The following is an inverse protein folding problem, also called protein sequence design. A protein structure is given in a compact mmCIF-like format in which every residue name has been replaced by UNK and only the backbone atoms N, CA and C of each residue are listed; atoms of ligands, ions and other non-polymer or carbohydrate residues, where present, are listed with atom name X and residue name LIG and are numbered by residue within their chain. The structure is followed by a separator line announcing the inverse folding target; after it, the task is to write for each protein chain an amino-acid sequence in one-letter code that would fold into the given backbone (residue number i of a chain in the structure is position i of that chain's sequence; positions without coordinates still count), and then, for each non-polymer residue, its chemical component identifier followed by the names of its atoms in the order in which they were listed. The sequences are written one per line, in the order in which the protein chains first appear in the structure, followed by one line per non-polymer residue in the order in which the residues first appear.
data_IF_725282590216
#
_entry.id   IF_725282590216
#
_cell.length_a   1.000
_cell.length_b   1.000
_cell.length_c   1.000
_cell.angle_alpha   90.00
_cell.angle_beta   90.00
_cell.angle_gamma   90.00
#
_symmetry.space_group_name_H-M   'P 1'
#
loop_
_entity.id
_entity.type
_entity.pdbx_description
1 polymer ?
#
# COMPACT_ATOMS: atom_id res chain seq x y z
N UNK A 1 -16.87 -7.89 38.14
CA UNK A 1 -18.64 -7.41 38.41
C UNK A 1 -18.84 -6.09 37.51
N UNK A 2 -19.34 -6.84 35.96
CA UNK A 2 -19.86 -6.12 35.13
C UNK A 2 -20.95 -5.73 35.55
N UNK A 3 -21.26 -4.13 36.02
CA UNK A 3 -22.41 -3.76 35.64
C UNK A 3 -23.17 -4.05 34.34
N UNK A 4 -24.29 -4.44 34.28
CA UNK A 4 -25.38 -4.80 33.18
C UNK A 4 -24.91 -3.42 31.99
N UNK A 5 -23.98 -3.12 31.37
CA UNK A 5 -24.62 -2.17 30.76
C UNK A 5 -25.51 -2.71 29.55
N UNK A 6 -26.88 -2.43 29.49
CA UNK A 6 -27.60 -2.10 28.84
C UNK A 6 -27.39 -2.12 27.36
N UNK A 7 -27.07 -3.63 26.82
CA UNK A 7 -26.76 -4.21 25.75
C UNK A 7 -27.81 -4.31 24.76
N UNK A 8 -27.71 -3.27 24.03
CA UNK A 8 -28.62 -3.32 22.33
C UNK A 8 -27.95 -3.80 21.15
N UNK A 9 -29.14 -4.67 20.23
CA UNK A 9 -29.23 -5.50 19.16
C UNK A 9 -28.86 -4.21 18.22
N UNK A 10 -29.77 -4.84 16.68
CA UNK A 10 -30.07 -3.50 16.07
C UNK A 10 -30.68 -2.40 16.59
N UNK A 11 -30.54 -1.23 16.27
CA UNK A 11 -31.65 -0.07 16.74
C UNK A 11 -31.60 0.68 15.67
N UNK A 12 -33.09 0.69 15.32
CA UNK A 12 -33.73 1.69 13.85
C UNK A 12 -33.49 2.86 14.05
N UNK A 13 -33.37 3.98 12.94
CA UNK A 13 -33.64 5.33 12.57
C UNK A 13 -34.82 5.58 12.52
N UNK A 14 -35.46 6.78 12.55
CA UNK A 14 -34.80 7.99 12.45
C UNK A 14 -34.82 8.90 14.21
N UNK A 15 -35.51 7.91 15.13
CA UNK A 15 -35.15 8.37 17.01
C UNK A 15 -34.44 8.98 17.19
N UNK A 16 -32.88 8.16 16.63
CA UNK A 16 -31.69 8.83 16.99
C UNK A 16 -31.20 8.12 16.44
N UNK A 17 -29.38 7.59 17.05
CA UNK A 17 -28.37 7.25 15.76
C UNK A 17 -28.98 5.80 15.61
N UNK A 18 -28.83 5.40 14.60
CA UNK A 18 -29.19 3.86 14.24
C UNK A 18 -27.91 2.74 13.94
N UNK A 19 -28.08 1.78 14.34
CA UNK A 19 -27.10 0.40 14.06
C UNK A 19 -26.48 0.84 12.13
N UNK A 20 -27.45 1.03 11.37
CA UNK A 20 -27.10 1.37 10.07
C UNK A 20 -26.66 2.54 10.12
N UNK A 21 -26.96 3.36 10.06
CA UNK A 21 -26.02 4.81 10.00
C UNK A 21 -24.60 4.87 10.59
N UNK A 22 -24.86 3.86 11.76
CA UNK A 22 -23.05 3.70 11.88
C UNK A 22 -22.53 2.77 10.65
N UNK A 23 -23.06 1.91 10.68
CA UNK A 23 -22.32 1.28 9.48
C UNK A 23 -22.01 1.66 8.21
N UNK A 24 -23.21 2.13 7.83
CA UNK A 24 -23.07 3.02 6.22
C UNK A 24 -21.70 4.01 6.37
N UNK A 25 -21.87 5.42 7.77
CA UNK A 25 -20.90 6.24 7.76
C UNK A 25 -19.30 5.73 7.73
N UNK A 26 -19.40 4.34 8.68
CA UNK A 26 -17.64 3.64 8.62
C UNK A 26 -17.80 2.94 7.88
N UNK A 27 -18.16 2.25 6.60
CA UNK A 27 -17.51 1.74 5.62
C UNK A 27 -17.81 2.61 4.43
N UNK A 28 -18.84 4.21 3.90
CA UNK A 28 -18.25 4.86 3.44
C UNK A 28 -17.00 6.03 3.70
N UNK A 29 -16.84 6.12 4.73
CA UNK A 29 -15.56 6.37 5.47
C UNK A 29 -14.29 5.84 4.88
N UNK A 30 -14.13 4.62 5.23
CA UNK A 30 -13.33 3.67 4.71
C UNK A 30 -12.98 3.20 3.82
N UNK A 31 -13.86 2.97 2.86
CA UNK A 31 -14.21 3.17 1.37
C UNK A 31 -13.47 4.68 0.84
N UNK A 32 -13.93 5.43 0.96
CA UNK A 32 -13.42 6.81 0.53
C UNK A 32 -11.52 7.08 0.93
N UNK A 33 -11.36 6.56 1.86
CA UNK A 33 -9.80 6.80 2.88
C UNK A 33 -8.87 6.16 1.84
N UNK A 34 -9.42 4.54 1.61
CA UNK A 34 -8.88 3.76 1.18
C UNK A 34 -8.50 4.24 -0.28
N UNK A 35 -9.55 4.13 -0.68
CA UNK A 35 -9.68 4.27 -2.29
C UNK A 35 -9.44 5.64 -2.72
N UNK A 36 -8.79 6.73 -2.03
CA UNK A 36 -8.53 7.83 -2.80
C UNK A 36 -7.19 7.88 -2.37
N UNK A 37 -6.70 7.19 -0.89
CA UNK A 37 -4.92 6.73 -0.78
C UNK A 37 -4.34 5.99 -2.13
N UNK A 38 -4.86 5.41 -2.23
CA UNK A 38 -4.39 4.26 -3.33
C UNK A 38 -3.84 4.55 -4.36
N UNK A 39 -2.52 4.86 -5.15
CA UNK A 39 -2.01 4.98 -6.51
C UNK A 39 -1.54 3.60 -7.12
N UNK A 40 -2.24 3.09 -8.06
CA UNK A 40 -2.06 1.91 -8.05
C UNK A 40 -1.25 2.36 -9.96
N UNK A 41 0.04 1.36 -9.90
CA UNK A 41 0.72 1.73 -11.40
C UNK A 41 0.03 1.34 -12.68
N UNK A 42 0.91 1.94 -13.62
CA UNK A 42 0.05 2.25 -14.84
C UNK A 42 0.16 0.94 -16.07
N UNK A 43 -1.14 0.49 -16.12
CA UNK A 43 -1.78 -0.67 -16.82
C UNK A 43 -0.88 -0.67 -18.14
N UNK A 44 -0.18 -1.75 -18.73
CA UNK A 44 0.50 -1.54 -20.14
C UNK A 44 -0.28 -1.94 -20.90
N UNK A 45 -0.34 -1.45 -22.33
CA UNK A 45 -1.47 -1.98 -23.03
C UNK A 45 -1.52 -3.56 -23.23
N UNK A 46 -3.03 -3.67 -23.65
CA UNK A 46 -2.80 -5.64 -23.82
C UNK A 46 -2.10 -6.31 -25.44
N UNK A 47 -1.61 -5.24 -25.79
CA UNK A 47 -0.50 -5.89 -26.79
C UNK A 47 0.81 -6.31 -26.09
N UNK A 48 1.43 -5.62 -25.12
CA UNK A 48 2.67 -5.62 -24.53
C UNK A 48 2.26 -6.27 -23.54
N UNK A 49 1.21 -6.18 -22.61
CA UNK A 49 1.11 -7.39 -21.56
C UNK A 49 0.88 -8.52 -22.04
N UNK A 50 1.74 -9.70 -21.27
CA UNK A 50 1.19 -11.24 -21.27
C UNK A 50 -0.48 -10.75 -21.51
N UNK A 51 -0.56 -11.89 -22.34
CA UNK A 51 -2.33 -12.24 -22.91
C UNK A 51 -2.56 -13.08 -21.73
N UNK A 52 -3.60 -12.08 -20.92
CA UNK A 52 -4.96 -12.61 -20.19
C UNK A 52 -4.75 -11.76 -18.99
N UNK A 53 -6.11 -10.62 -19.16
CA UNK A 53 -6.81 -10.56 -17.85
C UNK A 53 -8.04 -10.17 -18.45
N UNK A 54 -8.85 -10.67 -18.27
CA UNK A 54 -10.47 -10.40 -18.75
C UNK A 54 -10.94 -9.15 -18.38
N UNK A 55 -10.65 -8.77 -17.42
CA UNK A 55 -11.23 -7.21 -16.68
C UNK A 55 -9.99 -6.37 -17.22
N UNK A 56 -11.15 -5.07 -16.86
CA UNK A 56 -9.66 -3.74 -17.37
C UNK A 56 -8.89 -3.45 -15.99
N UNK A 57 -7.79 -4.10 -16.11
CA UNK A 57 -6.83 -4.66 -15.60
C UNK A 57 -6.89 -3.41 -13.99
N UNK A 58 -6.70 -2.40 -14.60
CA UNK A 58 -6.75 -1.33 -13.32
C UNK A 58 -8.22 -1.18 -11.91
N UNK A 59 -9.31 -1.70 -12.64
CA UNK A 59 -10.03 -1.61 -11.17
C UNK A 59 -10.04 -2.77 -10.01
N UNK A 60 -8.95 -3.78 -10.63
CA UNK A 60 -9.38 -5.01 -9.70
C UNK A 60 -7.87 -4.92 -8.91
N UNK A 61 -7.12 -4.72 -9.95
CA UNK A 61 -5.94 -4.15 -8.90
C UNK A 61 -5.75 -3.29 -7.85
N UNK A 62 -6.55 -2.17 -8.26
CA UNK A 62 -6.75 -0.90 -7.10
C UNK A 62 -7.88 -1.60 -5.82
N UNK A 63 -8.71 -2.40 -6.06
CA UNK A 63 -9.47 -3.37 -5.09
C UNK A 63 -8.54 -4.26 -4.40
N UNK A 64 -7.64 -5.10 -5.21
CA UNK A 64 -6.79 -5.69 -4.36
C UNK A 64 -5.90 -4.60 -3.61
N UNK A 65 -5.26 -3.78 -3.91
CA UNK A 65 -4.53 -3.28 -3.35
C UNK A 65 -5.35 -2.07 -2.18
N UNK A 66 -6.25 -2.03 -2.06
CA UNK A 66 -7.43 -1.73 -0.95
C UNK A 66 -7.58 -3.12 -0.25
N UNK A 67 -7.47 -4.08 -0.34
CA UNK A 67 -7.75 -4.80 0.53
C UNK A 67 -6.15 -4.91 1.11
N UNK A 68 -5.12 -4.96 0.27
CA UNK A 68 -4.17 -5.37 1.01
C UNK A 68 -3.53 -4.39 2.43
N UNK A 69 -4.21 -2.69 2.17
CA UNK A 69 -4.02 -1.29 2.40
C UNK A 69 -4.93 -2.11 4.07
N UNK A 70 -6.45 -2.65 3.65
CA UNK A 70 -6.80 -2.74 5.03
C UNK A 70 -6.67 -3.81 5.62
N UNK A 71 -5.40 -5.15 5.57
CA UNK A 71 -5.48 -6.37 6.36
C UNK A 71 -3.94 -5.61 6.60
N UNK A 72 -3.11 -4.60 5.80
CA UNK A 72 -1.69 -5.14 6.10
C UNK A 72 -1.07 -3.34 5.71
N UNK A 73 -1.87 -2.44 6.61
CA UNK A 73 -1.41 -0.89 6.74
C UNK A 73 0.13 -0.15 6.88
N UNK A 74 0.48 -1.29 7.77
CA UNK A 74 2.01 -0.95 8.01
C UNK A 74 3.02 -1.66 6.68
N UNK A 75 2.90 -2.21 6.09
CA UNK A 75 3.54 -2.83 5.17
C UNK A 75 3.39 -1.82 3.69
N UNK A 76 1.85 -1.42 3.62
CA UNK A 76 1.59 -0.31 2.78
C UNK A 76 2.56 1.18 2.98
N UNK A 77 2.43 1.26 4.30
CA UNK A 77 3.02 2.57 4.74
C UNK A 77 4.36 2.23 4.37
N UNK A 78 5.12 1.62 5.13
CA UNK A 78 6.73 0.92 5.05
C UNK A 78 7.01 0.78 3.10
N UNK A 79 6.22 0.27 2.41
CA UNK A 79 6.31 0.48 0.80
C UNK A 79 6.49 2.20 0.20
N UNK A 80 5.33 2.57 0.65
CA UNK A 80 5.23 4.27 0.55
C UNK A 80 6.68 4.68 0.93
N UNK A 81 7.02 4.44 2.05
CA UNK A 81 8.58 5.63 2.13
C UNK A 81 10.03 4.45 1.59
N UNK A 82 9.81 3.80 1.57
CA UNK A 82 10.81 2.93 0.72
C UNK A 82 10.92 3.31 -0.72
N UNK A 83 9.66 3.73 -1.39
CA UNK A 83 9.52 3.76 -2.86
C UNK A 83 9.38 5.59 -3.03
N UNK A 84 9.46 6.02 -2.17
CA UNK A 84 9.33 7.76 -1.90
C UNK A 84 11.27 7.56 -1.87
N UNK A 85 12.02 7.36 -0.81
CA UNK A 85 13.45 7.40 -0.94
C UNK A 85 13.78 6.82 -2.27
N UNK A 86 13.72 5.87 -3.01
CA UNK A 86 13.73 5.34 -3.79
C UNK A 86 13.90 6.67 -5.15
N UNK A 87 12.60 7.13 -5.25
CA UNK A 87 12.46 8.08 -5.87
C UNK A 87 13.29 9.60 -5.74
N UNK A 88 13.57 9.90 -4.72
CA UNK A 88 14.16 11.15 -4.50
C UNK A 88 15.58 10.46 -5.38
N UNK A 89 16.11 9.41 -4.77
CA UNK A 89 17.68 8.72 -5.51
C UNK A 89 17.68 9.24 -7.05
N UNK A 90 16.38 8.57 -7.27
CA UNK A 90 16.46 8.58 -9.27
C UNK A 90 16.30 10.03 -9.38
N UNK A 91 16.01 10.88 -9.03
CA UNK A 91 15.73 12.39 -9.20
C UNK A 91 17.25 12.88 -8.84
N UNK A 92 17.99 12.65 -7.69
CA UNK A 92 19.49 12.46 -8.25
C UNK A 92 20.23 12.30 -9.07
N UNK A 93 20.28 11.10 -9.17
CA UNK A 93 21.05 10.21 -10.34
C UNK A 93 20.61 10.43 -11.85
N UNK A 94 19.59 10.78 -12.36
CA UNK A 94 19.30 11.24 -13.59
C UNK A 94 20.04 13.04 -13.69
N UNK A 95 19.59 13.87 -12.50
CA UNK A 95 19.83 15.59 -13.10
C UNK A 95 21.18 15.81 -12.81
N UNK A 96 22.07 14.53 -12.33
CA UNK A 96 23.78 14.67 -12.00
C UNK A 96 24.13 14.34 -13.24
N UNK A 97 23.95 13.28 -13.72
CA UNK A 97 23.96 12.61 -14.78
C UNK A 97 23.60 13.53 -16.43
N UNK A 98 22.59 14.33 -16.52
CA UNK A 98 22.26 14.45 -17.29
C UNK A 98 21.04 15.66 -16.81
N UNK A 99 21.66 17.28 -16.67
CA UNK A 99 21.23 18.42 -15.83
C UNK A 99 19.91 19.07 -16.68
N UNK A 100 20.20 18.61 -18.51
CA UNK A 100 19.43 19.30 -18.73
C UNK A 100 17.32 18.48 -18.92
N UNK A 101 17.76 17.44 -18.20
CA UNK A 101 16.19 16.76 -17.98
C UNK A 101 15.59 17.36 -16.82
N UNK A 102 16.22 17.72 -16.06
CA UNK A 102 15.30 18.95 -14.94
C UNK A 102 14.42 17.81 -14.26
N UNK A 103 14.34 16.75 -13.86
CA UNK A 103 13.74 15.78 -13.01
C UNK A 103 13.09 16.32 -11.75
N UNK A 104 11.49 16.17 -11.93
CA UNK A 104 11.18 16.21 -10.72
C UNK A 104 10.81 14.82 -10.04
N UNK A 105 10.17 14.53 -8.81
CA UNK A 105 9.80 13.61 -8.03
C UNK A 105 8.61 13.15 -8.80
N UNK A 106 7.94 14.01 -9.62
CA UNK A 106 6.65 13.50 -10.67
C UNK A 106 6.72 12.64 -11.65
N UNK A 107 8.19 12.79 -12.16
CA UNK A 107 8.68 12.41 -13.15
C UNK A 107 9.19 10.86 -12.82
N UNK A 108 10.42 11.05 -11.77
CA UNK A 108 10.61 9.98 -11.66
C UNK A 108 9.60 8.65 -10.58
N UNK A 109 8.76 9.03 -10.05
CA UNK A 109 7.25 8.64 -9.56
C UNK A 109 6.82 7.68 -10.74
N UNK A 110 6.36 8.78 -12.17
CA UNK A 110 6.18 8.22 -13.24
C UNK A 110 6.47 7.04 -13.87
N UNK A 111 8.22 7.24 -13.75
CA UNK A 111 8.99 6.06 -14.65
C UNK A 111 8.88 4.52 -13.47
N UNK A 112 8.85 5.08 -12.13
CA UNK A 112 8.38 4.14 -11.08
C UNK A 112 6.89 2.93 -11.27
N UNK A 113 6.77 3.58 -11.82
CA UNK A 113 4.92 3.40 -12.26
C UNK A 113 4.58 2.85 -13.93
N UNK A 114 5.55 2.38 -14.25
CA UNK A 114 5.61 2.06 -15.84
C UNK A 114 5.10 3.12 -16.61
N UNK A 115 5.39 4.20 -16.40
CA UNK A 115 4.65 5.51 -17.25
C UNK A 115 6.04 5.70 -18.27
N UNK A 116 7.24 5.29 -18.80
CA UNK A 116 7.51 4.88 -20.21
C UNK A 116 7.68 3.64 -20.96
N UNK A 117 7.41 3.17 -22.09
CA UNK A 117 7.57 2.30 -22.58
C UNK A 117 8.30 2.66 -24.05
N UNK A 118 8.95 1.89 -24.32
CA UNK A 118 9.81 1.30 -24.99
C UNK A 118 10.28 -0.26 -25.95
N UNK A 119 9.61 -0.20 -27.25
CA UNK A 119 9.93 -1.28 -27.82
C UNK A 119 9.46 -2.20 -26.98
N UNK A 120 7.39 -2.38 -26.64
CA UNK A 120 6.96 -2.87 -26.04
C UNK A 120 7.51 -3.66 -24.76
N UNK A 121 8.16 -2.71 -24.03
CA UNK A 121 8.62 -3.42 -22.46
C UNK A 121 8.71 -1.61 -22.12
N UNK A 122 8.25 -1.50 -20.44
CA UNK A 122 8.02 -0.68 -19.63
C UNK A 122 9.95 -0.67 -19.23
N UNK A 123 10.20 0.68 -18.95
CA UNK A 123 11.20 0.91 -18.38
C UNK A 123 11.43 1.41 -17.49
N UNK A 124 12.54 0.63 -16.79
CA UNK A 124 12.77 1.25 -15.51
C UNK A 124 14.00 2.51 -15.64
N UNK A 125 14.66 3.47 -14.58
CA UNK A 125 15.22 4.38 -14.52
C UNK A 125 16.37 4.07 -15.19
N UNK A 126 17.55 3.27 -14.99
CA UNK A 126 18.35 2.39 -15.29
C UNK A 126 18.80 1.90 -16.41
N UNK A 127 17.56 1.75 -17.43
CA UNK A 127 17.71 1.17 -18.34
C UNK A 127 16.93 2.43 -19.58
N UNK A 128 16.25 3.37 -19.00
CA UNK A 128 16.41 5.00 -19.62
C UNK A 128 17.88 5.39 -19.45
N UNK A 129 18.47 5.77 -19.25
CA UNK A 129 19.57 5.90 -18.42
C UNK A 129 20.83 5.44 -19.55
N UNK A 130 20.58 3.74 -19.92
CA UNK A 130 21.41 2.93 -20.70
C UNK A 130 20.62 3.66 -22.29
N UNK A 131 20.40 3.69 -22.72
CA UNK A 131 18.83 3.97 -23.66
C UNK A 131 19.63 5.46 -24.11
N UNK A 132 19.98 6.40 -23.02
CA UNK A 132 20.26 7.48 -23.30
C UNK A 132 21.81 7.65 -23.30
N UNK A 133 22.47 6.56 -22.69
CA UNK A 133 23.94 7.24 -23.32
C UNK A 133 24.22 6.31 -24.05
N UNK A 134 23.18 5.14 -24.72
CA UNK A 134 23.71 4.43 -26.12
C UNK A 134 23.01 5.40 -27.38
N UNK A 135 22.89 6.36 -27.17
CA UNK A 135 22.11 6.69 -28.38
C UNK A 135 20.73 6.92 -28.77
N UNK A 136 20.48 5.82 -28.02
CA UNK A 136 19.30 5.28 -28.73
C UNK A 136 17.59 6.23 -28.78
N UNK A 137 17.92 6.96 -27.18
CA UNK A 137 16.79 7.65 -26.99
C UNK A 137 17.41 9.25 -27.20
N UNK A 138 16.72 10.28 -26.85
CA UNK A 138 17.15 11.76 -26.09
C UNK A 138 17.22 11.84 -24.82
N UNK A 139 17.72 12.40 -24.32
CA UNK A 139 17.67 12.88 -23.08
C UNK A 139 16.01 13.01 -22.15
N UNK A 140 15.20 12.67 -21.81
CA UNK A 140 13.63 12.80 -21.62
C UNK A 140 13.56 13.95 -20.48
N UNK A 141 13.11 15.04 -20.76
CA UNK A 141 12.69 16.61 -20.09
C UNK A 141 11.77 15.99 -19.18
N UNK A 142 12.25 16.72 -18.16
CA UNK A 142 10.64 16.93 -17.13
C UNK A 142 9.29 17.53 -17.91
N UNK A 143 8.24 16.78 -17.53
CA UNK A 143 6.93 16.68 -18.12
C UNK A 143 5.83 16.77 -17.02
N UNK A 144 6.28 17.17 -15.33
CA UNK A 144 5.77 16.66 -14.53
C UNK A 144 4.14 17.81 -14.62
N UNK A 145 4.27 18.92 -15.34
CA UNK A 145 2.78 19.82 -15.30
C UNK A 145 1.79 18.71 -16.71
N UNK A 146 2.33 18.24 -17.36
CA UNK A 146 1.61 17.51 -18.19
C UNK A 146 0.94 16.27 -17.47
N UNK A 147 1.80 15.48 -17.03
CA UNK A 147 1.85 13.85 -16.02
C UNK A 147 0.12 14.82 -14.47
N UNK A 148 0.94 15.76 -14.02
CA UNK A 148 -0.03 15.90 -13.34
C UNK A 148 -1.74 16.61 -13.33
N UNK A 149 -1.23 17.34 -14.78
CA UNK A 149 -2.98 17.48 -15.72
C UNK A 149 -3.38 16.34 -16.03
N UNK A 150 -3.02 15.26 -15.93
CA UNK A 150 -3.63 14.02 -16.56
C UNK A 150 -4.50 13.44 -15.29
N UNK A 151 -3.72 13.62 -14.31
CA UNK A 151 -4.09 13.27 -12.74
C UNK A 151 -5.54 14.03 -12.24
N UNK A 152 -5.37 15.19 -13.00
CA UNK A 152 -6.76 16.21 -11.93
C UNK A 152 -8.48 15.45 -11.73
N UNK A 153 -8.33 14.40 -12.48
CA UNK A 153 -9.52 14.13 -12.64
C UNK A 153 -10.40 13.70 -10.95
N UNK A 154 -9.54 13.96 -9.92
CA UNK A 154 -9.98 13.36 -8.32
C UNK A 154 -10.30 14.65 -7.42
N UNK A 155 -9.77 15.69 -7.62
CA UNK A 155 -10.02 16.82 -6.98
C UNK A 155 -11.32 16.61 -5.78
N UNK A 156 -12.37 16.67 -6.56
CA UNK A 156 -14.30 16.62 -5.88
C UNK A 156 -13.99 15.52 -4.53
N UNK A 157 -13.78 14.20 -4.96
CA UNK A 157 -13.58 13.15 -4.32
C UNK A 157 -12.45 13.15 -2.84
N UNK A 158 -11.81 13.66 -3.19
CA UNK A 158 -10.63 13.89 -1.78
C UNK A 158 -11.31 14.97 -1.31
N UNK A 159 -12.07 15.74 -1.75
CA UNK A 159 -12.53 17.23 -0.53
C UNK A 159 -13.48 16.42 0.01
N UNK A 160 -14.42 15.32 -0.54
CA UNK A 160 -15.49 14.62 0.19
C UNK A 160 -14.65 13.88 1.14
N UNK A 161 -13.36 13.29 1.18
CA UNK A 161 -12.72 12.41 1.37
C UNK A 161 -12.24 13.14 3.06
N UNK A 162 -12.13 13.74 2.99
CA UNK A 162 -11.05 15.04 4.00
C UNK A 162 -12.35 15.79 4.51
N UNK A 163 -13.45 16.15 4.34
CA UNK A 163 -14.74 16.38 4.68
C UNK A 163 -15.19 14.63 5.53
N UNK A 164 -15.44 13.74 5.07
CA UNK A 164 -16.09 12.78 5.78
C UNK A 164 -15.21 12.24 6.72
N UNK A 165 -13.84 11.98 6.50
CA UNK A 165 -12.93 11.70 7.68
C UNK A 165 -12.55 12.44 9.00
N UNK A 166 -12.93 13.74 8.75
CA UNK A 166 -12.91 15.04 9.55
C UNK A 166 -14.16 15.17 10.39
N UNK A 167 -15.05 14.83 9.64
CA UNK A 167 -16.44 15.11 10.31
C UNK A 167 -16.62 13.56 11.60
N UNK A 168 -16.22 12.10 10.86
CA UNK A 168 -16.22 11.07 11.93
C UNK A 168 -15.19 11.41 13.03
N UNK A 169 -13.79 11.69 12.81
CA UNK A 169 -13.09 11.98 13.60
C UNK A 169 -13.12 12.94 15.48
N UNK A 170 -14.32 14.10 14.34
CA UNK A 170 -14.41 14.85 15.01
C UNK A 170 -15.96 14.39 16.07
N UNK A 171 -16.63 13.92 15.77
CA UNK A 171 -17.89 12.81 15.94
C UNK A 171 -16.99 12.12 17.00
N UNK A 172 -15.95 10.95 16.92
CA UNK A 172 -15.85 10.01 18.00
C UNK A 172 -14.87 11.19 18.84
N UNK A 173 -14.03 12.02 18.71
CA UNK A 173 -13.41 13.05 19.40
C UNK A 173 -14.55 13.39 20.31
N UNK A 174 -15.73 13.76 20.16
CA UNK A 174 -16.98 14.54 21.10
C UNK A 174 -17.14 13.18 21.75
N UNK A 175 -17.20 12.25 21.66
CA UNK A 175 -17.92 11.15 22.30
C UNK A 175 -17.27 10.62 23.61
N UNK A 176 -16.00 10.69 22.99
CA UNK A 176 -14.83 10.52 23.76
C UNK A 176 -14.96 11.43 25.06
N UNK A 177 -14.99 12.31 24.78
CA UNK A 177 -14.89 13.70 25.74
C UNK A 177 -16.23 14.03 26.52
N UNK A 178 -17.18 13.15 25.79
CA UNK A 178 -18.48 12.90 27.19
C UNK A 178 -18.80 11.85 27.64
N UNK A 179 -17.42 10.88 27.56
CA UNK A 179 -17.67 10.07 28.31
C UNK A 179 -18.67 8.79 27.60
N UNK A 180 -19.27 9.40 26.11
CA UNK A 180 -19.71 8.08 25.68
C UNK A 180 -19.07 6.75 25.19
N UNK A 181 -19.43 5.66 24.69
CA UNK A 181 -19.25 4.63 24.81
C UNK A 181 -18.73 4.48 22.75
N UNK A 182 -17.52 4.29 22.37
CA UNK A 182 -17.67 4.58 21.16
C UNK A 182 -17.42 2.70 20.35
N UNK A 183 -18.23 2.70 19.58
CA UNK A 183 -18.12 1.15 18.74
C UNK A 183 -16.90 0.53 18.53
N UNK A 184 -16.09 -0.70 18.33
CA UNK A 184 -15.32 -0.81 17.98
C UNK A 184 -15.33 -0.61 16.33
N UNK A 185 -16.24 -0.66 15.35
CA UNK A 185 -15.78 -0.26 14.28
C UNK A 185 -15.34 0.77 13.95
N UNK A 186 -16.19 2.42 14.58
CA UNK A 186 -15.64 3.59 14.66
C UNK A 186 -14.16 3.32 15.02
N UNK A 187 -13.65 2.95 15.77
CA UNK A 187 -12.43 3.41 16.29
C UNK A 187 -11.70 2.42 15.53
N UNK A 188 -12.42 1.23 14.93
CA UNK A 188 -11.15 0.52 13.62
C UNK A 188 -11.12 1.95 12.47
N UNK A 189 -12.40 2.51 12.10
CA UNK A 189 -12.34 3.12 10.91
C UNK A 189 -11.23 4.64 11.18
N UNK A 190 -11.46 4.97 12.43
CA UNK A 190 -10.49 6.35 12.51
C UNK A 190 -9.04 5.54 12.26
N UNK A 191 -8.28 4.76 12.65
CA UNK A 191 -7.28 4.11 12.50
C UNK A 191 -6.98 3.55 11.34
N UNK A 192 -7.49 3.21 10.49
CA UNK A 192 -7.52 2.83 9.07
C UNK A 192 -7.33 3.95 8.33
N UNK A 193 -8.45 4.90 8.76
CA UNK A 193 -8.27 6.57 7.86
C UNK A 193 -7.07 7.36 8.10
N UNK A 194 -6.17 7.35 9.24
CA UNK A 194 -5.07 7.61 9.77
C UNK A 194 -4.24 6.96 9.13
N UNK A 195 -3.95 5.84 8.79
CA UNK A 195 -3.04 5.49 8.18
C UNK A 195 -3.10 5.46 6.74
N UNK A 196 -4.56 5.80 5.82
CA UNK A 196 -4.58 6.18 4.68
C UNK A 196 -4.19 7.66 4.36
N UNK A 197 -4.34 8.02 5.30
CA UNK A 197 -3.68 9.82 5.25
C UNK A 197 -2.43 9.61 5.77
N UNK A 198 -1.56 9.13 6.08
CA UNK A 198 0.13 9.19 5.99
C UNK A 198 0.46 8.81 5.08
N UNK A 199 -0.24 7.20 4.27
CA UNK A 199 0.42 6.93 2.98
C UNK A 199 -0.05 7.99 1.90
N UNK A 200 -0.70 8.62 1.78
CA UNK A 200 -1.84 9.62 0.79
C UNK A 200 -0.65 11.31 0.84
N UNK A 201 0.13 11.23 2.22
CA UNK A 201 0.67 12.19 2.75
C UNK A 201 2.88 11.83 1.89
N UNK A 202 2.99 10.72 2.17
CA UNK A 202 4.09 10.09 1.80
C UNK A 202 3.85 10.71 -0.07
N UNK A 203 3.31 9.75 -0.31
CA UNK A 203 2.58 9.62 -1.83
C UNK A 203 2.08 11.49 -2.70
N UNK A 204 2.05 12.42 -1.92
CA UNK A 204 1.98 13.68 -2.73
C UNK A 204 2.14 13.65 -3.78
N UNK A 205 3.60 13.62 -4.53
CA UNK A 205 4.10 13.78 -5.65
C UNK A 205 3.66 12.59 -6.77
N UNK A 206 3.30 11.51 -6.34
CA UNK A 206 3.29 10.37 -6.83
C UNK A 206 1.64 10.60 -7.93
N UNK A 207 1.70 10.45 -8.81
CA UNK A 207 0.86 11.21 -9.87
C UNK A 207 -0.61 9.85 -9.60
N UNK A 208 -1.89 10.35 -10.13
CA UNK A 208 -2.62 9.09 -9.30
C UNK A 208 -3.64 8.83 -10.96
N UNK A 209 -4.01 7.76 -10.74
CA UNK A 209 -5.68 7.54 -12.07
C UNK A 209 -5.14 7.43 -13.40
N UNK A 210 -3.50 7.75 -13.61
CA UNK A 210 -2.81 7.66 -15.01
C UNK A 210 -3.09 6.15 -15.57
N UNK A 211 -4.14 6.57 -16.82
CA UNK A 211 -3.88 4.97 -17.54
C UNK A 211 -3.38 4.41 -18.74
N UNK A 212 -2.93 5.51 -19.14
CA UNK A 212 -1.98 5.47 -20.18
C UNK A 212 -0.31 5.68 -20.07
N UNK A 213 0.35 4.99 -20.33
CA UNK A 213 1.97 5.14 -20.57
C UNK A 213 2.34 6.11 -21.34
N UNK A 214 3.74 6.39 -21.71
CA UNK A 214 4.10 7.30 -22.96
C UNK A 214 5.04 6.51 -23.75
N UNK A 215 4.66 6.46 -24.65
CA UNK A 215 5.80 5.67 -25.16
C UNK A 215 6.78 6.47 -26.71
N UNK A 216 8.43 5.72 -25.97
CA UNK A 216 9.46 6.75 -26.79
C UNK A 216 9.49 6.33 -28.09
N UNK A 217 9.94 7.10 -28.46
CA UNK A 217 10.16 7.14 -30.12
C UNK A 217 12.08 6.70 -30.41
N UNK A 218 11.85 5.74 -31.22
CA UNK A 218 13.62 5.61 -31.28
C UNK A 218 14.30 6.30 -32.04
N UNK A 219 15.43 7.37 -31.48
CA UNK A 219 16.21 7.89 -32.56
C UNK A 219 16.66 7.21 -34.52
N UNK A 220 15.93 8.56 -35.04
CA UNK A 220 16.83 8.10 -36.51
C UNK A 220 17.88 7.87 -36.80
N UNK A 221 18.23 6.41 -37.03
CA UNK A 221 19.63 6.23 -37.76
C UNK A 221 20.24 5.07 -36.77
N UNK A 222 20.16 4.13 -36.06
CA UNK A 222 20.85 3.05 -35.63
C UNK A 222 19.58 1.68 -35.90
N UNK A 223 19.97 0.83 -36.31
CA UNK A 223 19.13 -0.34 -36.85
C UNK A 223 19.35 -1.58 -35.33
N UNK A 224 17.58 -1.85 -35.48
CA UNK A 224 16.83 -2.83 -34.32
C UNK A 224 17.77 -4.34 -34.04
N UNK A 225 18.42 -4.83 -35.04
CA UNK A 225 19.49 -5.86 -34.28
C UNK A 225 20.29 -5.48 -33.63
N UNK A 226 21.11 -4.30 -33.38
CA UNK A 226 22.13 -4.38 -32.52
C UNK A 226 22.01 -3.79 -30.97
N UNK A 227 20.56 -3.43 -31.04
CA UNK A 227 19.86 -2.81 -29.99
C UNK A 227 19.51 -4.14 -29.07
N UNK A 228 19.08 -5.40 -29.48
CA UNK A 228 18.83 -6.98 -29.22
C UNK A 228 20.43 -7.44 -28.72
N UNK A 229 21.51 -6.80 -28.95
CA UNK A 229 22.90 -7.19 -28.49
C UNK A 229 23.32 -6.63 -27.68
N UNK A 230 22.90 -5.54 -27.53
CA UNK A 230 23.09 -4.13 -26.33
C UNK A 230 22.32 -4.36 -25.23
N UNK A 231 21.15 -5.08 -25.13
CA UNK A 231 20.58 -5.76 -24.51
C UNK A 231 20.91 -6.82 -23.53
N UNK A 232 21.35 -7.76 -24.80
CA UNK A 232 21.79 -9.06 -23.68
C UNK A 232 23.08 -8.93 -23.24
N UNK A 233 23.76 -8.03 -23.64
CA UNK A 233 25.06 -7.60 -22.97
C UNK A 233 24.78 -6.79 -21.30
N UNK A 234 23.91 -6.15 -21.48
CA UNK A 234 23.28 -5.26 -20.36
C UNK A 234 23.09 -6.75 -19.20
N UNK A 235 21.73 -7.62 -19.68
CA UNK A 235 21.65 -8.31 -18.81
C UNK A 235 22.77 -9.43 -18.36
N UNK A 236 23.72 -9.46 -19.16
CA UNK A 236 24.98 -10.42 -18.97
C UNK A 236 25.59 -9.91 -17.89
N UNK A 237 26.11 -8.40 -18.28
CA UNK A 237 26.69 -7.37 -16.56
C UNK A 237 26.34 -7.13 -15.49
N UNK A 238 24.64 -7.40 -16.11
CA UNK A 238 23.87 -7.56 -14.30
C UNK A 238 23.51 -8.67 -13.77
N UNK A 239 24.16 -9.82 -14.15
CA UNK A 239 23.47 -10.94 -14.24
C UNK A 239 24.36 -11.74 -13.19
N UNK A 240 25.98 -10.93 -12.62
CA UNK A 240 26.77 -11.64 -11.48
C UNK A 240 26.18 -11.12 -10.18
N UNK A 241 25.26 -10.72 -9.41
CA UNK A 241 24.88 -10.24 -8.18
C UNK A 241 23.80 -10.98 -7.46
N UNK A 242 23.17 -12.02 -8.48
CA UNK A 242 21.81 -12.63 -7.88
C UNK A 242 22.22 -14.41 -8.58
N UNK A 243 22.01 -15.13 -8.24
CA UNK A 243 22.12 -16.60 -8.59
C UNK A 243 23.22 -17.38 -8.91
N UNK A 244 24.12 -17.95 -8.50
CA UNK A 244 24.82 -19.53 -8.44
C UNK A 244 24.74 -19.60 -6.83
N UNK A 245 23.52 -20.52 -7.06
CA UNK A 245 23.80 -22.15 -6.61
C UNK A 245 22.72 -22.54 -6.76
N UNK A 246 22.95 -23.74 -8.27
CA UNK A 246 22.63 -25.14 -8.24
C UNK A 246 23.24 -25.52 -9.28
N UNK A 247 24.36 -26.36 -9.29
CA UNK A 247 25.21 -27.34 -9.71
C UNK A 247 24.75 -27.91 -11.64
N UNK A 248 25.79 -27.24 -12.08
CA UNK A 248 25.89 -27.26 -13.55
C UNK A 248 25.24 -28.99 -14.55
N UNK A 249 24.84 -28.44 -15.61
CA UNK A 249 24.84 -29.59 -16.41
C UNK A 249 25.35 -29.07 -18.12
N UNK A 250 26.01 -29.27 -18.94
CA UNK A 250 26.15 -29.35 -19.90
C UNK A 250 25.12 -28.75 -21.07
N UNK A 251 25.13 -27.77 -22.13
CA UNK A 251 24.40 -27.53 -23.32
C UNK A 251 24.67 -28.99 -24.22
N UNK A 252 22.83 -29.29 -24.16
CA UNK A 252 22.74 -30.04 -25.65
C UNK A 252 21.60 -29.56 -26.36
N UNK A 253 21.76 -29.14 -27.27
CA UNK A 253 20.96 -28.39 -28.79
C UNK A 253 19.84 -30.45 -28.78
N UNK A 254 18.44 -29.99 -28.46
CA UNK A 254 17.69 -30.63 -29.67
C UNK A 254 16.34 -30.01 -29.49
N UNK A 255 15.93 -30.04 -31.22
CA UNK A 255 14.76 -29.47 -31.37
C UNK A 255 13.18 -30.81 -31.43
N UNK A 256 12.53 -30.20 -31.10
CA UNK A 256 11.33 -31.26 -30.51
C UNK A 256 9.94 -30.45 -30.02
N UNK A 257 9.02 -30.39 -30.90
CA UNK A 257 7.48 -29.43 -30.73
C UNK A 257 6.86 -30.75 -29.34
N UNK A 258 6.81 -30.07 -28.58
CA UNK A 258 5.05 -30.56 -27.36
C UNK A 258 5.09 -29.32 -26.92
N UNK A 259 3.48 -29.27 -26.67
CA UNK A 259 2.16 -28.68 -26.22
C UNK A 259 2.58 -28.76 -24.41
N UNK A 260 2.73 -28.03 -23.79
CA UNK A 260 2.17 -28.28 -22.14
C UNK A 260 1.42 -26.86 -21.91
N UNK A 261 0.43 -26.49 -22.01
CA UNK A 261 -0.45 -25.99 -21.21
C UNK A 261 -0.18 -26.22 -19.47
N UNK A 262 0.60 -25.47 -18.62
CA UNK A 262 0.26 -25.19 -17.17
C UNK A 262 1.16 -24.22 -16.86
N UNK A 263 0.43 -23.80 -15.93
CA UNK A 263 1.05 -22.69 -14.92
C UNK A 263 1.05 -21.30 -15.38
N UNK A 264 -0.62 -20.95 -15.40
CA UNK A 264 -1.87 -19.73 -15.56
C UNK A 264 -1.51 -18.79 -14.34
N UNK A 265 -1.69 -19.60 -13.15
CA UNK A 265 -1.89 -18.90 -12.06
C UNK A 265 -0.74 -18.78 -10.98
N UNK A 266 0.70 -19.05 -11.29
CA UNK A 266 1.99 -18.91 -10.16
C UNK A 266 2.51 -17.11 -10.16
N UNK A 267 2.15 -16.90 -11.50
CA UNK A 267 2.91 -16.30 -12.20
C UNK A 267 2.57 -14.53 -11.90
N UNK A 268 1.15 -14.49 -11.28
CA UNK A 268 0.87 -12.98 -10.81
C UNK A 268 0.76 -12.92 -9.42
N UNK A 269 0.82 -13.64 -8.91
CA UNK A 269 1.35 -13.59 -7.15
C UNK A 269 3.14 -13.42 -6.78
N UNK A 270 3.64 -13.93 -8.06
CA UNK A 270 5.11 -14.01 -7.94
C UNK A 270 5.19 -12.24 -8.70
N UNK A 271 4.52 -11.23 -9.66
CA UNK A 271 5.00 -9.68 -9.76
C UNK A 271 4.50 -8.69 -9.13
N UNK A 272 3.24 -9.16 -8.08
CA UNK A 272 2.85 -8.53 -6.56
C UNK A 272 3.61 -8.77 -5.69
N UNK A 273 4.60 -9.58 -5.49
CA UNK A 273 5.64 -10.04 -4.51
C UNK A 273 7.18 -9.78 -5.00
N UNK A 274 7.44 -10.08 -6.37
CA UNK A 274 8.78 -9.37 -6.85
C UNK A 274 8.59 -7.46 -6.44
N UNK A 275 7.79 -6.91 -6.75
CA UNK A 275 7.73 -5.46 -6.76
C UNK A 275 7.52 -5.32 -4.70
N UNK A 276 7.23 -5.95 -4.02
CA UNK A 276 7.67 -5.66 -3.14
C UNK A 276 8.96 -6.07 -2.34
N UNK A 277 9.11 -7.29 -2.89
CA UNK A 277 10.78 -7.57 -2.63
C UNK A 277 11.41 -6.53 -3.65
N UNK A 278 11.68 -6.08 -4.44
CA UNK A 278 12.59 -5.05 -4.87
C UNK A 278 12.44 -3.67 -3.82
N UNK A 279 11.18 -3.27 -3.79
CA UNK A 279 10.57 -2.27 -2.71
C UNK A 279 11.65 -2.37 -1.53
N UNK A 280 11.53 -3.64 -0.67
CA UNK A 280 12.24 -3.69 0.32
C UNK A 280 13.24 -3.68 0.28
N UNK A 281 14.28 -4.35 -0.59
CA UNK A 281 15.23 -4.99 -1.00
C UNK A 281 16.74 -3.87 -0.69
N UNK A 282 16.14 -2.28 -1.78
CA UNK A 282 17.10 -1.45 -1.65
C UNK A 282 17.27 -0.22 -0.67
N UNK A 283 16.16 -0.48 0.28
CA UNK A 283 16.10 0.86 1.84
C UNK A 283 15.75 -0.45 2.71
N UNK A 284 16.62 -1.34 2.69
CA UNK A 284 15.88 -2.74 4.12
C UNK A 284 15.73 -2.24 5.52
N UNK A 285 16.78 -1.54 5.70
CA UNK A 285 16.72 -0.40 7.55
C UNK A 285 15.78 0.24 7.40
N UNK A 286 15.94 1.23 6.47
CA UNK A 286 14.67 2.04 6.64
C UNK A 286 13.17 1.42 6.52
N UNK A 287 12.49 0.43 5.00
CA UNK A 287 11.71 -0.31 5.45
C UNK A 287 11.16 -1.08 6.63
N UNK A 288 12.51 -1.65 7.17
CA UNK A 288 11.93 -2.55 7.95
C UNK A 288 11.94 -1.49 9.73
N UNK A 289 12.43 -0.57 9.34
CA UNK A 289 12.59 0.91 10.66
C UNK A 289 10.76 1.31 10.60
N UNK A 290 10.41 1.77 9.07
CA UNK A 290 8.73 1.85 9.42
C UNK A 290 7.74 1.08 9.42
N UNK A 291 8.35 -0.14 8.62
CA UNK A 291 7.30 -1.32 9.26
C UNK A 291 7.19 -1.38 10.45
N UNK A 292 8.36 -1.25 11.68
CA UNK A 292 8.27 -1.39 13.29
C UNK A 292 7.64 -0.86 13.49
N UNK A 293 7.94 0.76 13.54
CA UNK A 293 7.15 1.79 14.21
C UNK A 293 5.39 1.63 13.13
N UNK A 294 5.00 1.79 12.36
CA UNK A 294 3.85 1.72 12.05
C UNK A 294 3.04 0.14 12.96
N UNK A 295 3.63 -0.97 12.80
CA UNK A 295 3.01 -1.80 14.07
C UNK A 295 3.01 -1.84 15.15
N UNK A 296 4.05 -1.06 16.13
CA UNK A 296 3.69 -0.28 17.67
C UNK A 296 2.54 0.46 17.34
N UNK A 297 2.19 1.23 16.45
CA UNK A 297 1.71 2.85 16.37
C UNK A 297 0.44 2.05 16.11
N UNK A 298 0.10 1.45 15.03
CA UNK A 298 -1.66 0.62 14.80
C UNK A 298 -1.81 -0.27 15.48
N UNK A 299 -0.78 -1.30 15.98
CA UNK A 299 -0.87 -2.08 16.99
C UNK A 299 -1.38 -1.58 18.46
N UNK A 300 -1.10 -0.82 18.64
CA UNK A 300 -1.56 0.29 20.07
C UNK A 300 -2.48 0.86 19.85
N UNK A 301 -3.44 1.36 18.65
CA UNK A 301 -4.47 1.69 18.65
C UNK A 301 -5.40 0.65 18.83
N UNK A 302 -5.20 -0.29 18.44
CA UNK A 302 -6.37 -1.33 18.67
C UNK A 302 -6.47 -1.61 20.55
N UNK A 303 -5.33 -1.31 21.20
CA UNK A 303 -5.39 -1.73 22.75
C UNK A 303 -5.72 -0.81 23.36
N UNK A 304 -6.52 0.46 22.50
CA UNK A 304 -7.27 1.41 23.16
C UNK A 304 -8.73 1.16 23.70
N UNK A 305 -9.02 -0.17 22.83
CA UNK A 305 -10.57 -1.19 23.17
C UNK A 305 -10.06 -1.79 23.84
N UNK A 306 -9.26 -2.32 24.70
CA UNK A 306 -8.52 -2.87 25.53
C UNK A 306 -9.94 -3.36 26.84
N UNK A 307 -10.81 -2.09 27.24
CA UNK A 307 -11.87 -2.12 28.22
C UNK A 307 -13.25 -1.96 27.39
N UNK A 308 -12.94 -2.20 25.75
CA UNK A 308 -14.22 -2.29 25.80
C UNK A 308 -15.11 -3.76 25.91
N UNK A 309 -17.14 -3.32 25.59
CA UNK A 309 -17.56 -4.70 25.73
C UNK A 309 -17.77 -5.42 24.34
N UNK A 310 -17.44 -6.45 24.52
CA UNK A 310 -17.88 -7.42 23.36
C UNK A 310 -19.05 -8.51 23.32
N UNK A 311 -20.22 -8.87 22.67
CA UNK A 311 -20.73 -9.69 22.80
C UNK A 311 -20.56 -11.07 23.73
N UNK A 312 -19.32 -11.53 23.27
CA UNK A 312 -19.22 -12.61 24.31
C UNK A 312 -17.32 -12.56 24.86
N UNK A 313 -17.33 -13.25 26.05
CA UNK A 313 -15.53 -12.80 26.14
C UNK A 313 -14.96 -14.04 25.43
N UNK A 314 -14.94 -14.40 24.96
CA UNK A 314 -14.19 -15.30 23.82
C UNK A 314 -13.64 -13.93 22.64
N UNK A 315 -14.74 -13.87 22.10
CA UNK A 315 -14.15 -12.03 21.13
C UNK A 315 -13.27 -11.09 21.76
N UNK A 316 -14.13 -10.36 23.01
CA UNK A 316 -12.91 -9.55 24.17
C UNK A 316 -11.72 -10.56 23.86
N UNK A 317 -11.33 -11.53 24.44
CA UNK A 317 -10.03 -12.15 24.47
C UNK A 317 -9.34 -12.47 23.15
N UNK A 318 -10.26 -13.00 22.11
CA UNK A 318 -9.59 -13.46 20.75
C UNK A 318 -8.88 -11.49 20.60
N UNK A 319 -10.08 -10.23 20.48
CA UNK A 319 -9.71 -8.64 20.03
C UNK A 319 -8.49 -8.78 21.15
N UNK A 320 -8.33 -9.11 22.02
CA UNK A 320 -6.93 -8.41 22.98
C UNK A 320 -5.85 -9.08 22.38
N UNK A 321 -5.75 -10.34 22.13
CA UNK A 321 -4.56 -11.28 21.63
C UNK A 321 -4.25 -10.91 20.13
N UNK A 322 -4.69 -10.97 19.36
CA UNK A 322 -4.90 -10.03 18.19
C UNK A 322 -4.30 -8.71 18.05
N UNK A 323 -4.42 -7.70 19.13
CA UNK A 323 -4.43 -6.50 19.11
C UNK A 323 -2.69 -6.54 19.61
N UNK A 324 -2.24 -7.25 20.57
CA UNK A 324 -0.89 -7.88 21.04
C UNK A 324 -0.23 -8.72 20.16
N UNK A 325 -0.39 -8.80 18.69
CA UNK A 325 0.02 -10.24 17.95
C UNK A 325 0.12 -9.06 16.99
N UNK A 326 -0.72 -7.96 16.91
CA UNK A 326 -0.16 -7.43 15.88
C UNK A 326 1.22 -6.15 16.37
N UNK A 327 1.13 -5.74 17.85
CA UNK A 327 2.73 -5.23 17.85
C UNK A 327 3.83 -5.91 17.80
N UNK A 328 3.80 -7.10 17.87
CA UNK A 328 4.89 -8.59 17.84
C UNK A 328 5.98 -7.48 16.80
N UNK A 329 5.60 -7.92 15.38
CA UNK A 329 6.46 -7.66 14.64
C UNK A 329 7.87 -6.77 14.64
N UNK A 330 6.80 -5.08 15.53
CA UNK A 330 7.59 -3.76 15.63
C UNK A 330 8.48 -4.35 16.87
N UNK A 331 8.03 -5.00 17.75
CA UNK A 331 9.32 -4.83 19.14
C UNK A 331 9.93 -6.08 18.99
N UNK A 332 10.16 -7.02 18.29
CA UNK A 332 11.22 -7.92 17.84
C UNK A 332 12.00 -7.44 16.60
N UNK A 333 11.97 -6.33 15.71
CA UNK A 333 12.44 -5.54 15.17
C UNK A 333 13.33 -4.87 15.53
N UNK A 334 12.58 -3.90 16.82
CA UNK A 334 13.50 -2.79 17.68
C UNK A 334 14.39 -3.67 18.60
N UNK A 335 14.44 -5.18 19.32
CA UNK A 335 14.96 -5.77 20.10
C UNK A 335 16.26 -6.65 18.85
N UNK A 336 15.64 -7.29 17.96
CA UNK A 336 16.77 -7.36 16.99
C UNK A 336 17.66 -6.26 16.59
N UNK A 337 17.27 -4.97 16.01
CA UNK A 337 18.54 -3.64 16.50
C UNK A 337 19.24 -3.48 17.34
N UNK A 338 18.68 -3.27 18.53
CA UNK A 338 19.76 -2.94 19.88
C UNK A 338 20.50 -4.02 19.89
N UNK A 339 20.04 -5.08 19.77
CA UNK A 339 20.93 -6.60 20.79
C UNK A 339 21.81 -7.38 19.57
N UNK A 340 21.40 -7.06 18.40
CA UNK A 340 22.34 -7.79 17.14
C UNK A 340 22.40 -6.83 15.86
N UNK A 341 23.53 -5.71 16.28
CA UNK A 341 24.00 -4.83 15.30
C UNK A 341 24.46 -5.76 14.20
N UNK A 342 25.04 -7.01 14.40
CA UNK A 342 25.94 -7.85 13.83
C UNK A 342 25.49 -9.26 12.83
N UNK A 343 23.86 -9.31 13.02
CA UNK A 343 23.73 -10.14 12.94
C UNK A 343 23.09 -10.32 11.27
N UNK A 344 23.21 -11.07 10.16
CA UNK A 344 22.99 -11.19 8.95
C UNK A 344 21.63 -10.48 8.46
N UNK A 345 21.52 -9.92 7.69
CA UNK A 345 20.22 -8.94 7.54
C UNK A 345 19.26 -10.09 7.02
N UNK A 346 19.74 -11.11 6.37
CA UNK A 346 18.92 -11.96 5.78
C UNK A 346 18.05 -13.10 6.94
N UNK A 347 18.57 -13.20 7.77
CA UNK A 347 17.43 -14.21 9.21
C UNK A 347 16.28 -13.13 9.52
N UNK A 348 16.43 -12.34 9.64
CA UNK A 348 15.95 -11.05 10.55
C UNK A 348 14.74 -10.74 9.07
N UNK A 349 15.08 -10.83 7.86
CA UNK A 349 14.11 -10.48 6.79
C UNK A 349 12.67 -12.35 6.66
N UNK A 350 13.65 -13.22 6.97
CA UNK A 350 12.57 -14.25 6.86
C UNK A 350 11.63 -14.21 8.16
N UNK A 351 12.63 -14.19 9.22
CA UNK A 351 11.86 -13.92 10.70
C UNK A 351 10.52 -12.67 10.62
N UNK A 352 10.87 -11.33 10.08
CA UNK A 352 10.32 -10.73 9.81
C UNK A 352 9.55 -10.68 9.03
N UNK A 353 9.16 -11.40 7.82
CA UNK A 353 8.19 -11.90 6.67
C UNK A 353 6.96 -13.05 7.43
N UNK A 354 7.71 -13.90 7.97
CA UNK A 354 7.07 -14.51 8.90
C UNK A 354 6.08 -13.57 10.13
N UNK A 355 6.86 -12.88 10.62
CA UNK A 355 6.07 -12.06 11.92
C UNK A 355 4.89 -11.64 11.40
N UNK A 356 5.02 -11.12 10.19
CA UNK A 356 4.04 -10.40 9.30
C UNK A 356 2.85 -10.85 8.72
N UNK A 357 3.40 -11.98 8.15
CA UNK A 357 1.55 -13.25 7.94
C UNK A 357 1.13 -13.26 9.10
N UNK A 358 1.78 -13.65 10.06
CA UNK A 358 1.11 -13.99 11.86
C UNK A 358 -0.01 -12.51 11.98
N UNK A 359 0.45 -11.31 11.85
CA UNK A 359 0.25 -9.97 12.16
C UNK A 359 -1.17 -9.89 10.88
N UNK A 360 -1.08 -10.26 9.97
CA UNK A 360 -2.01 -9.93 8.68
C UNK A 360 -3.31 -11.01 9.08
N UNK A 361 -2.92 -12.00 9.49
CA UNK A 361 -4.15 -13.05 10.10
C UNK A 361 -4.68 -12.45 10.99
N UNK A 362 -4.03 -11.95 12.34
CA UNK A 362 -4.33 -11.02 13.56
C UNK A 362 -5.41 -10.06 12.61
N UNK A 363 -5.11 -8.92 11.95
CA UNK A 363 -5.41 -8.47 11.70
C UNK A 363 -6.95 -8.59 10.70
N UNK A 364 -6.81 -9.52 10.00
CA UNK A 364 -8.04 -9.70 9.37
C UNK A 364 -8.68 -10.60 9.99
N UNK A 365 -9.23 -11.23 11.65
CA UNK A 365 -9.34 -11.19 12.77
C UNK A 365 -10.16 -9.89 13.38
N UNK A 366 -9.47 -9.22 13.49
CA UNK A 366 -9.53 -7.94 14.20
C UNK A 366 -10.72 -7.14 13.31
N UNK A 367 -10.54 -7.02 11.62
CA UNK A 367 -11.55 -6.44 11.12
C UNK A 367 -13.10 -7.00 10.77
N UNK A 368 -12.92 -8.57 11.27
CA UNK A 368 -13.88 -9.37 11.17
C UNK A 368 -15.09 -9.11 12.75
N UNK A 369 -13.99 -9.34 13.68
CA UNK A 369 -14.57 -8.61 15.05
C UNK A 369 -15.10 -7.34 14.89
N UNK A 370 -14.75 -6.21 14.53
CA UNK A 370 -15.71 -5.08 14.36
C UNK A 370 -16.86 -5.10 13.78
N UNK A 371 -16.96 -5.87 12.67
CA UNK A 371 -18.57 -5.98 12.31
C UNK A 371 -19.10 -6.76 13.20
N UNK A 372 -18.48 -8.22 13.71
CA UNK A 372 -19.83 -9.33 14.62
C UNK A 372 -19.63 -8.11 16.02
N UNK A 373 -18.99 -7.20 16.42
CA UNK A 373 -19.26 -6.49 17.25
C UNK A 373 -20.34 -5.34 17.24
N UNK A 374 -20.97 -5.31 16.04
CA UNK A 374 -22.30 -4.56 15.63
C UNK A 374 -23.58 -5.45 16.36
N UNK A 375 -23.79 -6.68 16.59
CA UNK A 375 -24.22 -7.19 16.60
C UNK A 375 -24.76 -6.80 18.31
N UNK A 376 -24.34 -6.62 18.64
CA UNK A 376 -24.17 -5.90 20.23
C UNK A 376 -23.54 -4.94 20.51
N UNK A 377 -23.96 -3.77 21.19
CA UNK A 377 -23.44 -2.45 21.46
C UNK A 377 -24.00 -2.03 22.35
N UNK A 378 -23.26 -1.18 23.65
CA UNK A 378 -23.65 -0.48 24.53
C UNK A 378 -24.73 0.26 24.35
N UNK A 379 -26.05 0.35 24.94
CA UNK A 379 -26.95 1.77 24.82
C UNK A 379 -26.34 2.85 24.34
N UNK A 380 -25.29 3.17 25.03
CA UNK A 380 -24.59 4.72 24.87
C UNK A 380 -24.09 4.89 23.75
N UNK A 381 -23.78 3.76 23.05
CA UNK A 381 -23.16 4.22 21.54
C UNK A 381 -23.98 4.70 20.47
N UNK A 382 -25.36 4.68 20.48
CA UNK A 382 -26.89 5.35 20.00
C UNK A 382 -27.26 6.25 20.36
N UNK A 383 -26.22 6.87 21.30
CA UNK A 383 -26.58 7.99 22.35
C UNK A 383 -26.00 9.65 21.16
N UNK A 384 -27.04 10.68 20.95
CA UNK A 384 -25.93 11.64 19.69
C UNK A 384 -25.58 12.45 21.00
N UNK A 385 -24.28 13.14 20.56
CA UNK A 385 -23.54 14.27 21.16
C UNK A 385 -24.36 15.05 21.50
N UNK A 386 -24.57 16.04 22.56
CA UNK A 386 -25.38 17.14 22.49
C UNK A 386 -24.32 18.68 22.42
N UNK A 387 -23.88 18.60 20.92
CA UNK A 387 -23.28 19.39 21.03
C UNK A 387 -22.98 21.07 21.64
N UNK A 388 -24.75 21.29 22.29
CA UNK A 388 -24.61 22.22 23.25
C UNK A 388 -23.90 22.48 24.19
N UNK A 389 -23.29 21.37 24.71
CA UNK A 389 -22.57 21.13 25.93
C UNK A 389 -21.26 20.90 25.77
N UNK A 390 -21.04 21.15 24.91
CA UNK A 390 -19.51 21.10 24.67
C UNK A 390 -19.31 22.61 23.73
N UNK A 391 -20.17 23.40 23.13
CA UNK A 391 -20.02 24.61 22.65
C UNK A 391 -20.37 25.80 23.90
N UNK A 392 -19.29 27.06 23.95
CA UNK A 392 -19.70 27.70 24.76
C UNK A 392 -20.58 28.30 24.36
N UNK A 393 -21.99 28.69 25.71
CA UNK A 393 -22.70 29.37 25.28
C UNK A 393 -22.61 31.11 25.28
N UNK A 394 -22.27 31.88 24.31
CA UNK A 394 -22.32 33.11 24.18
C UNK A 394 -23.81 33.91 23.90
#
# INVERSE_FOLDING_TARGET
MASDMDMRGFVPEPSGRGTIGILISCISTIFICVWTSLHPSIPLPSDIAPAYSTVPPFILDKFKLAITMLLVPEVMISAAVAEYLEVRWIVEDVNARYPSCSWTLTDAYFVSMNGYVYDKKALSHTRILALVREGYIDPIKSDSCAIHDRSKADTLAKIIACVQISWLMIQCLARAITHLPISTLELGVIGNASMAIIVYGIQWHKPKDIRNPTFLQQKNGQSTAVVIEASRSAYSLLGDDCTESTNGERIVHDSRGGDHHEGGEDRNTDRAMSFWRAVFERNRLVAYTALAITCLVFGGWHCLAWNFTFPSVAELWIWRVCSVACIIPGLVFVILYVVWIDATLDHISVLMFVLSGISMISRGTILVLMFIGLRRLPAGVFETVQWTTILPHF
#
